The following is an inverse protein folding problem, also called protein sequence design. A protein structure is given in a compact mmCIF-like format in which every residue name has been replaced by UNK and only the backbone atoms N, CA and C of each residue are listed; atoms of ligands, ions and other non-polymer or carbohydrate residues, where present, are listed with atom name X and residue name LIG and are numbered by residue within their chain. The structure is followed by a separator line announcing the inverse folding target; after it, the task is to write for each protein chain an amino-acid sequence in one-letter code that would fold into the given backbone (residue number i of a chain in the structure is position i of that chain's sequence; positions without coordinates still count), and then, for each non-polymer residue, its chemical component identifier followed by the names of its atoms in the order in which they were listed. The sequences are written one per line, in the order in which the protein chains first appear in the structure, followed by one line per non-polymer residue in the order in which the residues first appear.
data_IF_733463266358
#
_entry.id   IF_733463266358
#
_cell.length_a   1.000
_cell.length_b   1.000
_cell.length_c   1.000
_cell.angle_alpha   90.00
_cell.angle_beta   90.00
_cell.angle_gamma   90.00
#
_symmetry.space_group_name_H-M   'P 1'
#
loop_
_entity.id
_entity.type
_entity.pdbx_description
1 polymer ?
#
# COMPACT_ATOMS: atom_id res chain seq x y z
N UNK A 1 15.82 -16.98 -54.59
CA UNK A 1 14.73 -17.16 -53.54
C UNK A 1 15.46 -17.08 -52.74
N UNK A 2 16.10 -15.89 -51.84
CA UNK A 2 17.16 -15.45 -50.47
C UNK A 2 16.02 -16.22 -49.00
N UNK A 3 16.27 -17.01 -48.58
CA UNK A 3 16.18 -17.63 -47.41
C UNK A 3 15.76 -16.99 -46.42
N UNK A 4 17.35 -15.76 -46.13
CA UNK A 4 16.80 -14.62 -45.61
C UNK A 4 15.65 -13.71 -45.32
N UNK A 5 14.87 -13.35 -46.13
CA UNK A 5 13.82 -12.68 -46.16
C UNK A 5 12.41 -13.47 -45.39
N UNK A 6 12.45 -14.86 -45.65
CA UNK A 6 11.59 -15.79 -45.03
C UNK A 6 11.59 -15.62 -43.28
N UNK A 7 13.02 -15.39 -42.77
CA UNK A 7 13.27 -15.92 -41.15
C UNK A 7 12.90 -14.52 -40.43
N UNK A 8 12.92 -13.16 -40.93
CA UNK A 8 12.15 -12.09 -40.31
C UNK A 8 10.99 -12.37 -39.82
N UNK A 9 9.63 -12.60 -40.79
CA UNK A 9 8.59 -12.80 -40.61
C UNK A 9 7.78 -13.99 -39.21
N UNK A 10 8.73 -15.47 -39.92
CA UNK A 10 9.17 -16.47 -38.90
C UNK A 10 9.06 -15.74 -37.28
N UNK A 11 10.30 -15.02 -37.25
CA UNK A 11 10.51 -14.70 -35.88
C UNK A 11 9.73 -14.22 -35.19
N UNK A 12 9.15 -12.95 -35.87
CA UNK A 12 8.36 -11.98 -35.23
C UNK A 12 6.69 -13.20 -34.91
N UNK A 13 6.38 -14.22 -35.90
CA UNK A 13 5.53 -14.79 -35.03
C UNK A 13 5.57 -16.06 -34.03
N UNK A 14 6.53 -16.62 -34.08
CA UNK A 14 7.09 -17.11 -32.99
C UNK A 14 7.38 -16.35 -31.64
N UNK A 15 7.87 -14.86 -31.83
CA UNK A 15 7.51 -14.20 -30.48
C UNK A 15 6.42 -13.58 -30.46
N UNK A 16 5.37 -13.69 -31.02
CA UNK A 16 4.05 -12.93 -30.78
C UNK A 16 3.35 -14.39 -30.12
N UNK A 17 3.28 -15.79 -30.39
CA UNK A 17 2.61 -16.50 -30.00
C UNK A 17 3.37 -16.94 -28.28
N UNK A 18 4.60 -16.68 -28.21
CA UNK A 18 4.98 -16.65 -26.93
C UNK A 18 4.90 -15.47 -26.29
N UNK A 19 4.59 -14.31 -26.87
CA UNK A 19 4.08 -13.15 -25.70
C UNK A 19 2.49 -13.49 -25.58
N UNK A 20 1.58 -14.26 -26.52
CA UNK A 20 0.15 -14.12 -26.20
C UNK A 20 -0.04 -15.58 -25.22
N UNK A 21 0.48 -16.45 -25.00
CA UNK A 21 0.81 -17.29 -23.98
C UNK A 21 1.32 -16.71 -22.92
N UNK A 22 2.17 -16.14 -22.41
CA UNK A 22 2.62 -15.56 -21.90
C UNK A 22 1.65 -14.31 -21.32
N UNK A 23 1.44 -13.81 -21.87
CA UNK A 23 -0.18 -12.87 -21.47
C UNK A 23 -0.99 -13.30 -20.98
N UNK A 24 -1.92 -14.57 -21.34
CA UNK A 24 -2.59 -15.85 -21.22
C UNK A 24 -2.55 -15.97 -19.59
N UNK A 25 -1.14 -16.27 -20.00
CA UNK A 25 -1.06 -16.87 -18.04
C UNK A 25 -0.83 -16.34 -16.93
N UNK A 26 -0.17 -14.85 -17.70
CA UNK A 26 -0.42 -14.03 -16.43
C UNK A 26 -2.13 -13.44 -16.57
N UNK A 27 -2.87 -13.49 -17.21
CA UNK A 27 -4.15 -13.03 -16.91
C UNK A 27 -5.22 -14.18 -16.10
N UNK A 28 -4.58 -15.74 -16.42
CA UNK A 28 -5.23 -17.07 -15.48
C UNK A 28 -5.04 -16.51 -14.42
N UNK A 29 -3.38 -16.41 -13.93
CA UNK A 29 -3.29 -16.08 -12.84
C UNK A 29 -3.11 -15.03 -11.72
N UNK A 30 -3.82 -13.63 -12.66
CA UNK A 30 -3.94 -12.76 -12.05
C UNK A 30 -5.41 -12.69 -11.22
N UNK A 31 -6.55 -13.36 -11.93
CA UNK A 31 -7.62 -13.66 -10.78
C UNK A 31 -7.83 -14.37 -9.71
N UNK A 32 -6.86 -14.97 -9.75
CA UNK A 32 -6.41 -15.77 -8.28
C UNK A 32 -5.40 -14.88 -6.80
N UNK A 33 -4.51 -14.01 -7.57
CA UNK A 33 -3.61 -13.37 -7.07
C UNK A 33 -4.36 -11.97 -6.36
N UNK A 34 -5.26 -11.65 -7.07
CA UNK A 34 -6.29 -10.17 -6.97
C UNK A 34 -7.63 -10.67 -5.95
N UNK A 35 -8.35 -11.93 -6.12
CA UNK A 35 -8.81 -12.58 -4.99
C UNK A 35 -7.98 -12.42 -3.88
N UNK A 36 -7.11 -13.05 -3.91
CA UNK A 36 -6.06 -13.27 -2.75
C UNK A 36 -5.84 -12.01 -1.71
N UNK A 37 -5.51 -11.06 -2.55
CA UNK A 37 -5.45 -9.76 -2.07
C UNK A 37 -6.37 -9.35 -1.58
N UNK A 38 -7.60 -9.22 -2.23
CA UNK A 38 -9.00 -8.52 -1.84
C UNK A 38 -8.93 -9.48 -0.64
N UNK A 39 -9.00 -10.91 -0.22
CA UNK A 39 -9.55 -11.11 0.55
C UNK A 39 -8.87 -10.69 2.26
N UNK A 40 -7.46 -10.51 1.96
CA UNK A 40 -5.98 -10.05 2.82
C UNK A 40 -7.03 -8.81 3.39
N UNK A 41 -6.94 -7.58 2.06
CA UNK A 41 -7.14 -6.51 2.24
C UNK A 41 -8.66 -6.63 3.58
N UNK A 42 -9.35 -7.46 2.78
CA UNK A 42 -10.22 -7.44 4.00
C UNK A 42 -10.52 -7.77 4.92
N UNK A 43 -9.98 -8.48 5.11
CA UNK A 43 -9.77 -9.36 6.60
C UNK A 43 -8.52 -7.99 7.72
N UNK A 44 -7.72 -7.82 7.22
CA UNK A 44 -7.07 -6.49 7.51
C UNK A 44 -7.93 -5.07 7.72
N UNK A 45 -8.57 -4.72 7.02
CA UNK A 45 -9.46 -3.66 6.97
C UNK A 45 -10.66 -3.68 8.33
N UNK A 46 -10.82 -4.96 8.14
CA UNK A 46 -11.59 -5.34 9.75
C UNK A 46 -10.96 -5.24 10.63
N UNK A 47 -9.69 -5.88 11.00
CA UNK A 47 -9.09 -6.18 12.09
C UNK A 47 -8.35 -4.76 12.55
N UNK A 48 -8.40 -3.93 11.52
CA UNK A 48 -8.33 -2.18 11.85
C UNK A 48 -9.43 -1.45 12.67
N UNK A 49 -10.07 -1.61 11.69
CA UNK A 49 -11.66 -1.03 12.22
C UNK A 49 -11.65 -1.60 13.56
N UNK A 50 -11.67 -3.17 14.10
CA UNK A 50 -11.51 -3.40 15.63
C UNK A 50 -10.73 -2.84 16.62
N UNK A 51 -9.71 -2.64 16.14
CA UNK A 51 -8.67 -1.99 16.82
C UNK A 51 -8.81 -0.30 16.77
N UNK A 52 -9.47 0.24 15.80
CA UNK A 52 -9.61 1.19 15.66
C UNK A 52 -11.00 2.02 17.74
N UNK A 53 -12.22 0.92 16.85
CA UNK A 53 -13.04 0.97 18.32
C UNK A 53 -12.99 0.31 19.48
N UNK A 54 -12.17 0.04 19.42
CA UNK A 54 -11.37 -0.65 21.26
C UNK A 54 -10.31 0.52 21.32
N UNK A 55 -10.27 1.32 20.89
CA UNK A 55 -9.14 2.40 21.03
C UNK A 55 -10.03 3.95 21.17
N UNK A 56 -11.51 4.06 19.99
CA UNK A 56 -12.16 4.72 20.15
C UNK A 56 -13.55 4.52 21.87
N UNK A 57 -13.55 3.74 22.14
CA UNK A 57 -14.38 3.22 23.37
C UNK A 57 -13.68 3.72 24.65
N UNK A 58 -12.26 3.49 24.96
CA UNK A 58 -11.41 3.96 25.64
C UNK A 58 -11.76 5.63 25.64
N UNK A 59 -11.90 6.37 24.72
CA UNK A 59 -12.02 7.91 24.62
C UNK A 59 -13.26 8.18 24.98
N UNK A 60 -13.23 9.39 26.41
CA UNK A 60 -14.31 10.41 26.73
C UNK A 60 -14.72 11.07 25.74
N UNK A 61 -15.82 10.90 25.65
CA UNK A 61 -17.29 11.39 24.43
C UNK A 61 -17.01 13.21 23.79
N UNK A 62 -16.86 13.94 25.14
CA UNK A 62 -16.16 15.40 25.01
C UNK A 62 -15.29 15.64 24.40
N UNK A 63 -13.88 14.75 24.34
CA UNK A 63 -12.46 14.27 23.65
C UNK A 63 -13.04 14.40 22.47
N UNK A 64 -13.71 12.88 22.43
CA UNK A 64 -13.86 12.99 20.93
C UNK A 64 -15.04 14.01 19.82
N UNK A 65 -15.46 14.50 20.25
CA UNK A 65 -16.03 15.69 20.21
C UNK A 65 -15.73 16.86 19.40
N UNK A 66 -14.43 17.31 20.15
CA UNK A 66 -13.53 18.29 20.82
C UNK A 66 -12.60 18.04 19.14
N UNK A 67 -11.56 16.86 19.40
CA UNK A 67 -10.86 16.51 17.97
C UNK A 67 -11.93 16.41 16.49
N UNK A 68 -13.10 15.66 16.48
CA UNK A 68 -13.91 16.43 15.23
C UNK A 68 -13.91 17.45 15.12
N UNK A 69 -14.29 18.51 16.19
CA UNK A 69 -14.16 20.40 15.50
C UNK A 69 -12.96 20.86 15.36
N UNK A 70 -11.73 20.25 16.05
CA UNK A 70 -10.46 20.36 15.53
C UNK A 70 -10.09 19.99 14.00
N UNK A 71 -10.19 18.27 13.67
CA UNK A 71 -10.30 18.25 12.17
C UNK A 71 -11.14 19.10 11.31
N UNK A 72 -12.33 19.22 11.54
CA UNK A 72 -13.16 20.45 10.68
C UNK A 72 -12.47 21.43 10.44
N UNK A 73 -11.94 22.21 11.69
CA UNK A 73 -11.35 23.34 11.53
C UNK A 73 -9.92 23.33 10.77
N UNK A 74 -9.62 22.19 10.89
CA UNK A 74 -8.15 22.29 9.79
C UNK A 74 -8.45 21.68 8.72
N UNK A 75 -9.24 20.97 8.12
CA UNK A 75 -9.76 20.79 6.89
C UNK A 75 -10.15 22.15 6.46
N UNK A 76 -10.86 22.66 6.93
CA UNK A 76 -11.49 23.97 6.16
C UNK A 76 -10.47 25.30 5.96
N UNK A 77 -9.64 24.99 7.36
CA UNK A 77 -8.43 26.32 6.37
C UNK A 77 -7.51 26.17 6.42
N UNK A 78 -7.24 24.85 6.00
CA UNK A 78 -5.98 24.31 4.93
C UNK A 78 -5.16 24.76 4.25
N UNK A 79 -6.06 25.40 3.30
CA UNK A 79 -5.83 26.63 1.97
C UNK A 79 -5.66 28.11 2.18
N UNK A 80 -6.03 28.62 3.46
CA UNK A 80 -5.66 29.82 3.73
C UNK A 80 -4.51 30.12 5.10
N UNK A 81 -4.85 29.04 5.25
CA UNK A 81 -3.51 28.88 7.06
C UNK A 81 -3.37 27.49 6.85
N UNK A 82 -2.52 27.03 6.27
CA UNK A 82 -1.88 25.93 6.22
C UNK A 82 -1.19 25.04 7.71
N UNK A 83 -1.08 25.97 8.76
CA UNK A 83 -0.50 25.74 9.68
C UNK A 83 -1.73 25.25 10.50
N UNK A 84 -2.96 25.16 10.29
CA UNK A 84 -3.97 24.70 10.83
C UNK A 84 -3.77 23.15 10.72
N UNK A 85 -2.76 23.01 9.95
CA UNK A 85 -2.96 21.22 9.82
C UNK A 85 -1.93 21.02 10.85
N UNK A 86 -1.59 21.12 11.61
CA UNK A 86 -0.32 21.10 12.92
C UNK A 86 -1.01 19.91 13.64
N UNK A 87 -2.22 19.95 13.82
CA UNK A 87 -3.06 18.99 14.63
C UNK A 87 -2.99 17.63 14.39
N UNK A 88 -2.40 17.37 13.25
CA UNK A 88 -2.17 16.18 12.72
C UNK A 88 -0.54 15.40 12.78
N UNK A 89 -0.09 16.99 13.40
CA UNK A 89 1.71 16.24 13.53
C UNK A 89 1.85 15.83 14.74
N UNK A 90 1.84 14.11 14.29
CA UNK A 90 2.04 13.24 15.39
C UNK A 90 3.53 13.56 16.27
N UNK A 91 3.81 13.60 17.22
CA UNK A 91 4.55 14.20 18.71
C UNK A 91 5.37 12.82 18.82
N UNK A 92 6.39 12.60 17.82
CA UNK A 92 6.87 11.18 18.11
C UNK A 92 7.99 11.72 18.94
N UNK A 93 7.85 11.32 20.38
CA UNK A 93 8.86 11.42 21.14
C UNK A 93 10.13 10.41 20.59
N UNK A 94 10.75 11.25 19.79
CA UNK A 94 12.32 10.33 19.24
C UNK A 94 13.34 10.01 20.62
N UNK A 95 13.16 9.13 20.73
CA UNK A 95 14.29 8.22 21.96
C UNK A 95 13.50 7.13 22.48
N UNK A 96 13.96 6.04 23.10
CA UNK A 96 15.41 5.53 22.56
C UNK A 96 14.85 3.88 22.52
N UNK A 97 15.77 3.26 20.98
CA UNK A 97 15.74 1.98 20.73
C UNK A 97 17.30 1.67 21.01
N UNK A 98 17.38 1.00 22.24
CA UNK A 98 18.82 0.62 22.59
C UNK A 98 18.51 -0.58 21.77
N UNK A 99 19.73 -0.84 21.13
CA UNK A 99 19.71 -2.72 20.14
C UNK A 99 19.36 -2.62 18.95
N UNK A 100 20.31 -1.96 17.90
CA UNK A 100 20.67 -2.19 16.59
C UNK A 100 21.98 -2.53 16.73
N UNK A 101 22.98 -3.43 17.37
CA UNK A 101 24.02 -4.10 17.04
C UNK A 101 23.78 -5.67 16.64
N UNK A 102 23.47 -5.92 15.60
CA UNK A 102 23.50 -7.50 14.73
C UNK A 102 23.66 -7.15 13.47
N UNK A 103 24.74 -6.66 13.16
CA UNK A 103 24.92 -6.82 11.26
C UNK A 103 26.63 -7.41 11.40
N UNK A 104 26.76 -7.90 11.38
CA UNK A 104 28.25 -8.61 11.03
C UNK A 104 28.75 -9.90 11.91
N UNK A 105 28.07 -10.91 11.39
CA UNK A 105 28.11 -12.25 11.65
C UNK A 105 27.36 -13.28 10.69
N UNK A 106 27.11 -12.85 9.05
CA UNK A 106 26.86 -13.97 7.74
C UNK A 106 27.95 -13.14 7.19
N UNK A 107 29.40 -13.45 6.79
CA UNK A 107 30.07 -13.95 5.91
C UNK A 107 31.12 -14.50 6.55
N UNK A 108 31.53 -15.51 6.46
CA UNK A 108 32.74 -16.29 6.98
C UNK A 108 32.31 -18.32 6.51
#
# INVERSE_FOLDING_TARGET
MSTRGMSSPHRQELLNFQMNDSNFMKMIHMGRHLSAKWKNALSASRAAGRAFDSLDSGVPEAERHHWMDMECAALNMRVDDPSAMDIFQLMTNKGAFPGLYITHAIYS
#
